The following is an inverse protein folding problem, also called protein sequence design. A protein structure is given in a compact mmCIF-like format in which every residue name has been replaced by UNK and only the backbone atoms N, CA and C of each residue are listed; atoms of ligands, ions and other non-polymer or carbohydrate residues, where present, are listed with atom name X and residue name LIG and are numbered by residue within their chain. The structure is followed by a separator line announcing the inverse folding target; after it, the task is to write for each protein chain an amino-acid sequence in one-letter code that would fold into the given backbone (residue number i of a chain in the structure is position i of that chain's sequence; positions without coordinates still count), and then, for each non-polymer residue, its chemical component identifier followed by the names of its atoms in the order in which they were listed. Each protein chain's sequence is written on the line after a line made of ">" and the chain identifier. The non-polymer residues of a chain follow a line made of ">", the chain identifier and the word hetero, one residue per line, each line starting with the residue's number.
data_IF_819608736524
#
_entry.id   IF_819608736524
#
_cell.length_a   1.000
_cell.length_b   1.000
_cell.length_c   1.000
_cell.angle_alpha   90.00
_cell.angle_beta   90.00
_cell.angle_gamma   90.00
#
_symmetry.space_group_name_H-M   'P 1'
#
loop_
_entity.id
_entity.type
_entity.pdbx_description
1 polymer ?
#
# COMPACT_ATOMS: atom_id res chain seq x y z
N UNK A 1 28.12 -39.21 61.80
CA UNK A 1 28.26 -40.52 61.48
C UNK A 1 27.70 -41.14 60.21
N UNK A 2 28.56 -41.30 58.97
CA UNK A 2 29.62 -41.33 59.14
C UNK A 2 30.47 -41.21 57.28
N UNK A 3 31.76 -40.45 57.49
CA UNK A 3 32.12 -40.00 56.28
C UNK A 3 32.68 -41.36 55.24
N UNK A 4 32.91 -41.20 54.16
CA UNK A 4 33.77 -42.35 53.29
C UNK A 4 34.51 -41.37 52.34
N UNK A 5 35.89 -41.04 52.50
CA UNK A 5 36.98 -40.16 51.54
C UNK A 5 37.62 -41.29 50.58
N UNK A 6 37.77 -41.37 49.81
CA UNK A 6 38.66 -41.96 48.84
C UNK A 6 39.12 -41.51 47.13
N UNK A 7 40.03 -41.03 47.06
CA UNK A 7 41.55 -40.94 46.60
C UNK A 7 42.08 -41.71 45.65
N UNK A 8 42.30 -40.53 44.30
CA UNK A 8 43.42 -40.26 43.67
C UNK A 8 43.78 -42.22 42.54
N UNK A 9 44.06 -41.66 41.42
CA UNK A 9 44.97 -42.24 40.55
C UNK A 9 45.47 -41.31 39.09
N UNK A 10 46.57 -41.20 39.14
CA UNK A 10 47.06 -40.48 38.40
C UNK A 10 47.91 -41.03 37.24
N UNK A 11 47.54 -41.09 36.35
CA UNK A 11 48.55 -41.60 35.29
C UNK A 11 49.24 -41.07 34.07
N UNK A 12 49.98 -41.09 34.07
CA UNK A 12 50.66 -39.79 33.11
C UNK A 12 50.85 -41.45 32.14
N UNK A 13 50.85 -40.95 30.52
CA UNK A 13 51.61 -42.16 29.45
C UNK A 13 51.50 -41.06 28.31
N UNK A 14 52.85 -40.58 28.16
CA UNK A 14 53.67 -40.93 26.85
C UNK A 14 52.96 -40.40 25.08
N UNK A 15 53.35 -39.38 25.18
CA UNK A 15 54.01 -38.56 23.73
C UNK A 15 54.82 -39.82 22.65
N UNK A 16 54.37 -40.26 21.33
CA UNK A 16 55.01 -40.49 20.49
C UNK A 16 55.15 -38.78 19.37
N UNK A 17 55.89 -38.38 19.25
CA UNK A 17 56.27 -37.70 17.73
C UNK A 17 56.40 -38.21 16.68
N UNK A 18 55.46 -38.11 15.62
CA UNK A 18 55.23 -38.23 14.32
C UNK A 18 55.46 -37.05 13.44
N UNK A 19 56.38 -36.80 12.57
CA UNK A 19 57.18 -35.70 11.86
C UNK A 19 56.29 -34.96 10.71
N UNK A 20 56.62 -34.27 10.59
CA UNK A 20 55.88 -33.12 9.70
C UNK A 20 56.11 -34.01 8.39
N UNK A 21 55.16 -33.71 6.98
CA UNK A 21 55.34 -33.89 6.19
C UNK A 21 53.81 -33.80 4.90
N UNK A 22 53.16 -32.87 4.60
CA UNK A 22 52.18 -32.68 3.98
C UNK A 22 51.36 -31.95 4.08
N UNK A 23 51.83 -30.48 2.96
CA UNK A 23 50.68 -29.54 2.82
C UNK A 23 49.43 -29.93 1.78
N UNK A 24 48.23 -29.94 2.55
CA UNK A 24 46.76 -29.63 1.38
C UNK A 24 46.20 -28.61 1.62
N UNK A 25 46.21 -27.94 0.57
CA UNK A 25 45.62 -26.52 0.67
C UNK A 25 44.05 -26.56 1.21
N UNK A 26 43.20 -26.93 1.86
CA UNK A 26 42.14 -27.41 2.50
C UNK A 26 41.17 -26.09 3.05
N UNK A 27 41.88 -24.90 3.22
CA UNK A 27 41.14 -23.43 4.08
C UNK A 27 40.56 -22.96 2.29
N UNK A 28 40.83 -23.08 1.18
CA UNK A 28 40.56 -22.05 0.09
C UNK A 28 38.82 -22.68 -0.24
N UNK A 29 38.43 -24.14 -0.07
CA UNK A 29 37.02 -24.15 -0.65
C UNK A 29 35.74 -23.82 0.76
N UNK A 30 36.15 -24.13 2.25
CA UNK A 30 35.56 -23.94 2.92
C UNK A 30 35.38 -22.55 3.27
N UNK A 31 35.97 -21.51 2.85
CA UNK A 31 36.19 -20.08 2.88
C UNK A 31 34.96 -19.60 1.68
N UNK A 32 34.91 -20.10 0.72
CA UNK A 32 34.07 -19.73 -0.12
C UNK A 32 33.06 -20.16 -0.38
N UNK A 33 32.39 -21.29 0.25
CA UNK A 33 31.26 -21.69 0.52
C UNK A 33 30.48 -20.88 1.51
N UNK A 34 31.24 -20.83 2.92
CA UNK A 34 30.85 -20.02 3.97
C UNK A 34 30.36 -18.10 3.41
N UNK A 35 31.11 -17.80 2.63
CA UNK A 35 30.79 -16.54 1.43
C UNK A 35 29.88 -16.52 0.40
N UNK A 36 29.80 -17.79 0.09
CA UNK A 36 28.49 -17.94 -1.19
C UNK A 36 27.01 -18.29 -0.22
N UNK A 37 26.78 -18.89 0.89
CA UNK A 37 25.92 -18.27 1.73
C UNK A 37 25.67 -17.16 2.65
N UNK A 38 26.38 -16.44 2.97
CA UNK A 38 26.46 -15.42 3.37
C UNK A 38 25.86 -13.92 2.16
N UNK A 39 26.08 -14.29 1.10
CA UNK A 39 26.23 -13.60 0.06
C UNK A 39 24.52 -14.02 -0.29
N UNK A 40 24.17 -14.94 -0.51
CA UNK A 40 22.57 -15.75 -0.51
C UNK A 40 21.64 -15.21 0.43
N UNK A 41 21.78 -15.55 1.16
CA UNK A 41 21.86 -14.64 2.93
C UNK A 41 21.13 -13.18 3.23
N UNK A 42 22.15 -12.62 1.81
CA UNK A 42 22.05 -10.86 1.55
C UNK A 42 21.48 -10.68 0.73
N UNK A 43 21.46 -11.38 -0.41
CA UNK A 43 20.56 -11.54 -1.46
C UNK A 43 18.84 -11.16 -1.12
N UNK A 44 18.41 -12.28 0.11
CA UNK A 44 17.30 -12.30 0.07
C UNK A 44 16.49 -11.80 0.90
N UNK A 45 17.15 -10.17 1.69
CA UNK A 45 16.70 -9.53 2.44
C UNK A 45 16.24 -8.27 1.82
N UNK A 46 15.86 -8.33 0.76
CA UNK A 46 15.63 -6.68 0.38
C UNK A 46 14.08 -6.80 -0.69
N UNK A 47 13.49 -7.85 -0.31
CA UNK A 47 11.83 -7.80 -1.22
C UNK A 47 11.72 -6.45 -1.04
N UNK A 48 11.35 -5.62 -2.49
CA UNK A 48 10.88 -4.45 -2.70
C UNK A 48 9.36 -4.20 -2.21
N UNK A 49 9.07 -3.65 -1.05
CA UNK A 49 7.47 -3.00 -1.00
C UNK A 49 7.39 -2.85 -2.78
N UNK A 50 5.93 -3.52 -2.72
CA UNK A 50 5.08 -3.31 -4.02
C UNK A 50 4.92 -2.35 -3.89
N UNK A 51 4.99 -1.30 -5.11
CA UNK A 51 4.40 0.09 -4.98
C UNK A 51 2.68 -0.12 -5.19
N UNK A 52 2.19 0.57 -4.43
CA UNK A 52 0.91 0.90 -4.18
C UNK A 52 0.40 0.94 -5.82
N UNK A 53 -0.59 0.43 -6.37
CA UNK A 53 -0.64 -0.14 -7.25
C UNK A 53 -1.95 1.01 -8.09
N UNK A 54 -2.21 1.31 -9.07
CA UNK A 54 -3.21 2.45 -8.99
C UNK A 54 -4.69 1.64 -9.15
N UNK A 55 -5.26 2.23 -8.60
CA UNK A 55 -7.06 2.27 -8.05
C UNK A 55 -7.46 1.71 -9.94
N UNK A 56 -7.53 0.29 -9.96
CA UNK A 56 -8.59 -0.12 -11.38
C UNK A 56 -9.71 0.58 -11.44
N UNK A 57 -10.26 1.11 -12.76
CA UNK A 57 -11.60 1.80 -12.74
C UNK A 57 -11.88 3.12 -11.76
N UNK A 58 -10.76 3.80 -11.27
CA UNK A 58 -11.30 4.91 -10.23
C UNK A 58 -12.39 5.70 -11.11
N UNK A 59 -12.15 6.23 -12.53
CA UNK A 59 -12.85 6.97 -13.02
C UNK A 59 -13.85 6.32 -13.94
N UNK A 60 -14.17 5.27 -13.60
CA UNK A 60 -15.10 4.21 -14.01
C UNK A 60 -16.75 4.30 -12.78
N UNK A 61 -17.74 4.44 -13.45
CA UNK A 61 -19.43 4.88 -12.68
C UNK A 61 -19.94 3.17 -13.16
N UNK A 62 -20.39 2.52 -12.07
CA UNK A 62 -21.12 1.50 -12.77
C UNK A 62 -22.85 1.69 -12.39
N UNK A 63 -23.70 1.93 -13.06
CA UNK A 63 -25.27 2.06 -12.35
C UNK A 63 -25.77 1.38 -13.37
N UNK A 64 -27.32 1.14 -13.16
CA UNK A 64 -28.02 0.41 -13.87
C UNK A 64 -28.90 0.96 -14.54
N UNK A 65 -29.26 0.24 -15.99
CA UNK A 65 -29.66 1.30 -17.20
C UNK A 65 -30.65 0.21 -17.97
N UNK A 66 -31.40 -0.05 -17.99
CA UNK A 66 -32.63 -0.45 -18.47
C UNK A 66 -32.58 -0.01 -20.44
N UNK A 67 -32.61 1.34 -20.86
CA UNK A 67 -32.79 2.12 -21.75
C UNK A 67 -31.40 2.34 -21.86
N UNK A 68 -30.79 1.87 -22.85
CA UNK A 68 -29.65 1.89 -23.63
C UNK A 68 -29.22 2.83 -24.56
N UNK A 69 -30.51 3.66 -24.95
CA UNK A 69 -30.48 4.50 -26.07
C UNK A 69 -29.88 5.72 -25.50
N UNK A 70 -29.04 6.69 -26.63
CA UNK A 70 -28.16 7.82 -26.11
C UNK A 70 -29.52 8.79 -25.11
N UNK A 71 -30.52 8.88 -25.35
CA UNK A 71 -31.29 9.50 -23.88
C UNK A 71 -31.56 8.93 -22.41
N UNK A 72 -31.40 7.37 -22.92
CA UNK A 72 -31.53 6.41 -21.29
C UNK A 72 -29.85 6.79 -20.72
N UNK A 73 -28.70 6.32 -21.55
CA UNK A 73 -27.56 6.18 -21.27
C UNK A 73 -27.57 7.81 -20.23
N UNK A 74 -27.68 9.16 -21.23
CA UNK A 74 -27.46 10.47 -20.90
C UNK A 74 -27.93 10.82 -19.35
N UNK A 75 -29.11 10.38 -18.93
CA UNK A 75 -30.24 10.53 -17.55
C UNK A 75 -29.02 9.33 -16.67
N UNK A 76 -28.16 8.45 -17.06
CA UNK A 76 -27.42 7.77 -15.86
C UNK A 76 -26.10 7.92 -15.72
N UNK A 77 -25.81 9.04 -16.45
CA UNK A 77 -24.12 9.69 -16.21
C UNK A 77 -24.00 10.22 -15.33
N UNK A 78 -25.25 11.26 -14.70
CA UNK A 78 -25.12 11.95 -13.50
C UNK A 78 -24.39 10.99 -12.20
N UNK A 79 -25.62 9.92 -12.36
CA UNK A 79 -25.09 9.28 -11.03
C UNK A 79 -23.86 8.17 -11.09
N UNK A 80 -23.63 7.74 -12.51
CA UNK A 80 -21.83 7.17 -12.35
C UNK A 80 -20.92 8.09 -12.30
N UNK A 81 -21.40 9.66 -12.88
CA UNK A 81 -19.76 10.47 -12.00
C UNK A 81 -20.34 11.04 -10.48
N UNK A 82 -21.35 10.81 -9.89
CA UNK A 82 -21.27 11.06 -8.34
C UNK A 82 -20.39 9.98 -7.77
N UNK A 83 -20.42 8.51 -8.09
CA UNK A 83 -19.44 7.53 -7.70
C UNK A 83 -17.66 8.05 -7.83
N UNK A 84 -17.65 8.04 -9.18
CA UNK A 84 -16.45 9.08 -9.20
C UNK A 84 -16.00 10.13 -8.44
N UNK A 85 -16.96 10.77 -8.50
CA UNK A 85 -16.24 12.21 -7.48
C UNK A 85 -16.27 11.66 -6.01
N UNK A 86 -17.15 10.54 -5.34
CA UNK A 86 -16.74 9.98 -3.86
C UNK A 86 -15.39 9.80 -4.07
N UNK A 87 -14.85 8.89 -5.12
CA UNK A 87 -13.43 7.98 -4.97
C UNK A 87 -12.82 8.82 -5.47
N UNK A 88 -12.56 10.05 -5.98
CA UNK A 88 -11.48 10.78 -6.54
C UNK A 88 -10.96 11.77 -5.32
N UNK A 89 -12.36 12.42 -4.84
CA UNK A 89 -12.16 13.24 -3.65
C UNK A 89 -11.98 12.35 -2.22
N UNK A 90 -12.48 11.23 -2.28
CA UNK A 90 -12.06 10.45 -0.94
C UNK A 90 -12.95 11.12 0.03
N UNK A 91 -14.44 12.02 -0.31
CA UNK A 91 -15.49 11.88 0.30
C UNK A 91 -16.66 11.72 0.05
N UNK A 92 -17.90 10.76 0.92
CA UNK A 92 -18.70 10.75 0.55
C UNK A 92 -19.77 11.59 0.39
N UNK A 93 -19.96 12.85 0.91
CA UNK A 93 -20.34 14.06 0.82
C UNK A 93 -20.26 14.39 -0.53
N UNK A 94 -19.30 14.40 -1.29
CA UNK A 94 -19.48 14.70 -2.26
C UNK A 94 -20.37 14.37 -3.36
N UNK A 95 -20.89 13.02 -3.29
CA UNK A 95 -21.76 12.58 -4.11
C UNK A 95 -23.61 13.85 -4.47
N UNK A 96 -23.49 14.62 -2.81
CA UNK A 96 -24.72 15.49 -2.74
C UNK A 96 -24.28 16.81 -2.38
N UNK A 97 -23.07 17.07 -2.62
CA UNK A 97 -22.38 18.40 -2.84
C UNK A 97 -22.86 19.31 -3.33
N UNK A 98 -23.18 20.43 -3.05
CA UNK A 98 -24.38 21.54 -3.88
C UNK A 98 -23.07 22.18 -5.00
N UNK A 99 -22.24 22.25 -4.53
CA UNK A 99 -21.08 23.31 -5.30
C UNK A 99 -20.61 21.79 -6.41
N UNK A 100 -20.83 20.78 -6.33
CA UNK A 100 -20.54 19.58 -7.05
C UNK A 100 -22.10 19.60 -8.48
N UNK A 101 -23.04 20.32 -8.11
CA UNK A 101 -24.46 20.31 -8.84
C UNK A 101 -23.84 20.54 -10.54
N UNK A 102 -23.50 21.50 -11.10
CA UNK A 102 -23.20 21.66 -12.39
C UNK A 102 -22.65 21.19 -13.16
N UNK A 103 -21.46 20.24 -12.16
CA UNK A 103 -20.46 19.05 -12.72
C UNK A 103 -21.77 18.10 -13.20
N UNK A 104 -22.28 17.68 -12.50
CA UNK A 104 -23.22 16.56 -12.51
C UNK A 104 -24.28 16.64 -13.04
N UNK A 105 -24.87 18.01 -13.63
CA UNK A 105 -26.25 18.34 -14.70
C UNK A 105 -25.37 18.01 -16.22
N UNK A 106 -23.81 18.47 -15.98
CA UNK A 106 -23.38 18.27 -17.78
C UNK A 106 -22.27 17.00 -17.46
N UNK A 107 -22.35 16.04 -16.98
CA UNK A 107 -21.51 14.98 -16.68
C UNK A 107 -21.49 14.29 -17.96
N UNK A 108 -22.46 14.41 -19.07
CA UNK A 108 -22.03 14.10 -21.23
C UNK A 108 -20.73 14.22 -20.96
N UNK A 109 -20.36 15.61 -20.75
CA UNK A 109 -18.77 16.51 -21.31
C UNK A 109 -17.96 15.42 -21.06
N UNK A 110 -17.92 14.86 -19.86
CA UNK A 110 -16.81 14.01 -18.94
C UNK A 110 -16.90 12.60 -19.21
N UNK A 111 -17.73 11.82 -20.38
CA UNK A 111 -17.56 10.31 -20.92
C UNK A 111 -17.03 10.41 -22.14
N UNK A 112 -15.96 9.59 -21.50
CA UNK A 112 -15.23 8.97 -22.93
C UNK A 112 -15.88 7.86 -23.16
N UNK A 113 -16.18 6.82 -22.43
CA UNK A 113 -16.99 5.59 -22.90
C UNK A 113 -17.53 5.07 -21.72
N UNK A 114 -18.51 3.96 -22.45
CA UNK A 114 -19.41 3.31 -22.25
C UNK A 114 -19.52 1.41 -22.29
N UNK A 115 -20.12 0.83 -21.43
CA UNK A 115 -20.03 -0.48 -21.94
C UNK A 115 -21.13 -1.60 -20.77
N UNK A 116 -22.03 -2.27 -21.31
CA UNK A 116 -22.57 -2.98 -20.15
C UNK A 116 -21.72 -3.95 -19.42
N UNK A 117 -22.05 -3.62 -18.42
CA UNK A 117 -21.59 -4.21 -17.20
C UNK A 117 -22.71 -5.65 -15.84
N UNK A 118 -23.31 -6.29 -17.61
CA UNK A 118 -23.87 -7.42 -16.79
C UNK A 118 -25.36 -7.16 -16.27
N UNK A 119 -26.57 -7.74 -15.79
CA UNK A 119 -27.68 -7.97 -14.89
C UNK A 119 -28.29 -6.28 -15.19
N UNK A 120 -28.43 -5.76 -16.39
CA UNK A 120 -28.98 -4.36 -16.12
C UNK A 120 -28.87 -3.20 -16.29
N UNK A 121 -26.89 -3.46 -16.10
CA UNK A 121 -26.28 -2.19 -15.67
C UNK A 121 -25.04 -1.74 -16.48
N UNK A 122 -24.43 -1.13 -16.67
CA UNK A 122 -23.87 0.18 -17.19
C UNK A 122 -22.51 0.83 -17.00
N UNK A 123 -21.34 0.53 -17.33
CA UNK A 123 -20.18 0.94 -16.49
C UNK A 123 -19.77 2.37 -17.66
N UNK A 124 -19.50 3.49 -17.16
CA UNK A 124 -19.43 4.68 -17.73
C UNK A 124 -17.95 4.93 -17.37
N UNK A 125 -17.20 5.16 -18.35
CA UNK A 125 -15.59 5.63 -18.27
C UNK A 125 -15.45 7.19 -18.66
N UNK A 126 -15.41 8.01 -17.36
CA UNK A 126 -14.92 9.26 -17.82
C UNK A 126 -13.41 9.58 -17.76
N UNK A 127 -13.37 10.86 -18.39
CA UNK A 127 -12.19 11.56 -18.54
C UNK A 127 -11.17 11.70 -17.30
N UNK A 128 -10.51 11.01 -17.00
CA UNK A 128 -9.67 11.58 -15.43
C UNK A 128 -9.23 13.37 -15.34
N UNK A 129 -8.65 13.92 -16.55
CA UNK A 129 -8.04 14.73 -16.58
C UNK A 129 -9.08 15.95 -16.79
N UNK A 130 -10.44 15.92 -17.28
CA UNK A 130 -11.07 16.80 -17.44
C UNK A 130 -12.11 16.81 -15.80
N UNK A 131 -12.19 15.45 -15.65
CA UNK A 131 -13.03 15.52 -13.97
C UNK A 131 -12.40 15.95 -12.93
N UNK A 132 -11.14 15.83 -12.80
CA UNK A 132 -9.63 15.87 -12.19
C UNK A 132 -10.12 17.93 -11.95
N UNK A 133 -10.29 18.28 -13.18
CA UNK A 133 -9.94 19.99 -13.02
C UNK A 133 -11.12 20.51 -12.72
N UNK A 134 -12.30 19.93 -13.17
CA UNK A 134 -13.67 20.41 -12.57
C UNK A 134 -13.64 20.22 -11.42
N UNK A 135 -13.32 19.13 -10.31
CA UNK A 135 -13.46 19.26 -9.10
C UNK A 135 -12.64 19.63 -8.34
N UNK A 136 -10.79 20.42 -9.22
CA UNK A 136 -10.72 21.49 -8.04
C UNK A 136 -11.28 22.52 -8.58
N UNK A 137 -11.68 22.82 -9.61
CA UNK A 137 -12.41 24.14 -9.84
C UNK A 137 -13.55 24.76 -8.81
N UNK A 138 -13.84 23.27 -8.93
CA UNK A 138 -15.26 23.64 -7.54
C UNK A 138 -14.89 23.39 -5.85
N UNK A 139 -13.25 23.66 -5.92
CA UNK A 139 -12.52 23.69 -4.91
C UNK A 139 -12.68 21.95 -3.50
N UNK A 140 -12.74 20.98 -4.44
CA UNK A 140 -12.65 20.12 -3.90
C UNK A 140 -11.27 19.14 -3.83
N UNK A 141 -11.04 18.55 -2.50
CA UNK A 141 -9.64 17.89 -2.19
C UNK A 141 -9.43 17.05 -3.38
N UNK A 142 -8.10 16.32 -3.58
CA UNK A 142 -8.01 15.15 -4.87
C UNK A 142 -7.34 14.06 -4.17
N UNK A 143 -8.12 12.56 -4.10
CA UNK A 143 -7.32 11.84 -3.20
C UNK A 143 -6.34 11.51 -4.20
N UNK A 144 -4.92 10.72 -4.18
CA UNK A 144 -4.37 9.76 -4.96
C UNK A 144 -4.77 8.97 -5.26
N UNK A 145 -4.74 7.99 -6.62
CA UNK A 145 -4.78 7.13 -7.21
C UNK A 145 -4.12 5.81 -6.50
N UNK A 146 -2.81 6.09 -6.41
CA UNK A 146 -1.99 4.98 -5.65
C UNK A 146 -2.41 4.88 -4.09
N UNK A 147 -2.93 4.10 -4.04
CA UNK A 147 -3.66 3.65 -2.48
C UNK A 147 -3.47 2.69 -1.95
N UNK A 148 -2.83 2.35 -0.67
CA UNK A 148 -2.47 1.10 -0.01
C UNK A 148 -3.47 -0.19 -0.46
N UNK A 149 -3.07 -1.54 -0.88
CA UNK A 149 -3.43 -2.79 -0.27
C UNK A 149 -4.05 -2.94 0.32
N UNK A 150 -5.18 -2.92 0.93
CA UNK A 150 -5.69 -3.58 2.05
C UNK A 150 -6.03 -5.20 2.21
N UNK A 151 -5.10 -5.66 3.05
CA UNK A 151 -5.24 -7.29 3.96
C UNK A 151 -6.44 -7.26 4.53
N UNK A 152 -7.57 -8.02 4.05
CA UNK A 152 -8.76 -8.40 5.24
C UNK A 152 -8.79 -9.57 5.78
N UNK A 153 -8.27 -9.14 6.89
CA UNK A 153 -8.35 -10.77 7.73
C UNK A 153 -9.27 -10.67 8.65
N UNK A 154 -10.74 -11.49 8.03
CA UNK A 154 -12.34 -11.41 8.64
C UNK A 154 -12.57 -12.44 9.05
N UNK A 155 -12.69 -12.47 10.64
CA UNK A 155 -13.17 -13.65 11.24
C UNK A 155 -14.71 -13.91 11.97
N UNK A 156 -15.18 -14.92 11.27
CA UNK A 156 -16.93 -14.40 11.25
C UNK A 156 -17.00 -15.59 12.71
N UNK A 157 -17.61 -15.72 13.55
CA UNK A 157 -18.23 -15.86 14.38
C UNK A 157 -20.16 -16.51 14.08
N UNK A 158 -19.97 -17.75 14.58
CA UNK A 158 -21.43 -18.30 14.55
C UNK A 158 -21.83 -19.18 15.64
N UNK A 159 -22.88 -19.02 16.06
CA UNK A 159 -23.51 -20.13 16.89
C UNK A 159 -23.62 -21.34 16.19
N UNK A 160 -22.80 -22.50 16.64
CA UNK A 160 -22.79 -24.06 16.13
C UNK A 160 -23.41 -25.13 17.32
N UNK A 161 -23.67 -25.92 16.78
CA UNK A 161 -24.01 -27.16 17.63
C UNK A 161 -22.82 -27.39 18.87
N UNK A 162 -21.54 -27.56 18.61
CA UNK A 162 -20.77 -27.58 19.50
C UNK A 162 -19.69 -26.23 19.95
N UNK A 163 -20.52 -25.08 20.42
CA UNK A 163 -20.32 -24.00 20.36
C UNK A 163 -20.28 -22.87 19.56
N UNK A 164 -19.29 -21.87 19.96
CA UNK A 164 -18.95 -20.99 18.49
C UNK A 164 -18.16 -22.22 17.58
N UNK A 165 -18.79 -21.65 16.29
CA UNK A 165 -17.61 -21.52 15.42
C UNK A 165 -17.27 -20.29 14.87
N UNK A 166 -15.81 -20.54 14.41
CA UNK A 166 -14.92 -19.50 14.05
C UNK A 166 -14.68 -19.38 12.23
N UNK A 167 -15.06 -18.63 11.44
CA UNK A 167 -14.19 -19.07 9.84
C UNK A 167 -13.58 -17.80 9.73
N UNK A 168 -12.72 -18.13 9.53
CA UNK A 168 -11.72 -16.79 8.64
C UNK A 168 -12.14 -16.79 6.87
N UNK A 169 -12.13 -15.64 6.53
CA UNK A 169 -13.06 -15.23 5.49
C UNK A 169 -11.66 -15.40 4.53
N UNK A 170 -11.62 -16.27 3.54
CA UNK A 170 -10.42 -15.97 2.49
C UNK A 170 -10.71 -15.79 0.95
N UNK A 171 -9.99 -16.00 0.09
CA UNK A 171 -10.68 -15.72 -1.33
C UNK A 171 -11.19 -16.92 -2.04
N UNK A 172 -11.38 -17.94 -1.96
CA UNK A 172 -12.41 -18.97 -2.45
C UNK A 172 -13.90 -18.90 -1.20
N UNK A 173 -13.85 -17.91 0.13
CA UNK A 173 -15.47 -17.99 0.57
C UNK A 173 -15.99 -16.96 0.33
N UNK A 174 -17.13 -17.17 0.33
CA UNK A 174 -17.85 -15.98 -0.08
C UNK A 174 -19.40 -15.67 1.14
N UNK A 175 -19.74 -14.75 1.29
CA UNK A 175 -20.32 -14.35 2.28
C UNK A 175 -21.02 -12.84 2.05
N UNK A 176 -21.88 -12.72 2.96
CA UNK A 176 -22.32 -10.98 3.11
C UNK A 176 -21.99 -9.97 3.57
N UNK A 177 -20.64 -10.21 4.45
CA UNK A 177 -19.49 -9.42 4.91
C UNK A 177 -18.37 -9.56 3.71
N UNK A 178 -18.10 -10.27 3.35
CA UNK A 178 -17.15 -9.93 2.24
C UNK A 178 -17.93 -9.43 1.22
N UNK A 179 -19.11 -9.56 0.59
CA UNK A 179 -19.67 -8.43 0.14
C UNK A 179 -20.07 -7.59 0.36
N UNK A 180 -20.04 -7.20 1.72
CA UNK A 180 -20.23 -5.84 2.15
C UNK A 180 -18.92 -5.16 2.02
N UNK A 181 -18.00 -5.56 2.64
CA UNK A 181 -16.45 -4.75 2.19
C UNK A 181 -16.37 -4.72 0.64
N UNK A 182 -16.85 -5.83 -0.11
CA UNK A 182 -15.99 -5.37 -1.57
C UNK A 182 -16.97 -4.04 -2.43
N UNK A 183 -18.23 -4.30 -1.79
CA UNK A 183 -19.45 -3.02 -2.08
C UNK A 183 -18.36 -1.63 -1.72
N UNK A 184 -17.75 -1.82 -0.49
CA UNK A 184 -17.31 -0.06 -0.02
C UNK A 184 -16.28 -0.06 -0.78
N UNK A 185 -15.11 -1.01 -0.59
CA UNK A 185 -14.11 -1.02 -1.58
C UNK A 185 -14.10 -0.34 -2.86
N UNK A 186 -15.08 -1.04 -3.88
CA UNK A 186 -15.54 -0.22 -4.41
C UNK A 186 -16.07 1.06 -4.68
N UNK A 187 -16.80 1.58 -3.40
CA UNK A 187 -17.24 3.14 -3.72
C UNK A 187 -16.15 3.47 -2.82
N UNK A 188 -15.30 3.31 -2.66
CA UNK A 188 -14.35 4.17 -2.07
C UNK A 188 -12.99 4.44 -2.90
N UNK A 189 -12.77 3.10 -3.57
CA UNK A 189 -11.78 2.90 -4.91
C UNK A 189 -10.75 2.28 -3.95
N UNK A 190 -10.77 1.32 -3.41
CA UNK A 190 -9.67 0.53 -2.54
C UNK A 190 -9.43 -0.99 -3.29
N UNK A 191 -8.22 -1.29 -2.99
CA UNK A 191 -7.69 -3.04 -3.08
C UNK A 191 -8.03 -3.42 -2.25
N UNK A 192 -8.76 -4.77 -2.76
CA UNK A 192 -8.82 -5.38 -1.29
C UNK A 192 -7.76 -7.07 -1.77
N UNK A 193 -7.30 -7.29 -0.53
CA UNK A 193 -6.38 -8.21 -0.89
C UNK A 193 -7.04 -9.53 0.18
N UNK A 194 -7.46 -10.93 -0.11
CA UNK A 194 -7.76 -11.87 0.59
C UNK A 194 -6.84 -13.25 0.85
N UNK A 195 -7.27 -13.30 1.92
CA UNK A 195 -6.32 -14.36 2.42
C UNK A 195 -6.03 -15.66 1.88
N UNK A 196 -5.06 -16.25 1.26
CA UNK A 196 -5.34 -17.47 0.74
C UNK A 196 -5.91 -18.65 1.80
N UNK A 197 -6.38 -20.04 1.25
CA UNK A 197 -6.68 -20.76 1.83
C UNK A 197 -5.86 -21.51 3.17
N UNK A 198 -4.57 -21.67 2.31
CA UNK A 198 -3.15 -22.42 3.14
C UNK A 198 -2.86 -21.47 3.81
N UNK A 199 -2.99 -19.80 4.21
CA UNK A 199 -2.89 -19.06 5.65
C UNK A 199 -3.90 -19.25 6.46
N UNK A 200 -4.88 -19.96 6.40
CA UNK A 200 -6.32 -19.81 7.09
C UNK A 200 -5.64 -20.58 9.09
N UNK A 201 -4.90 -21.30 8.77
CA UNK A 201 -4.29 -21.64 10.12
C UNK A 201 -3.41 -20.85 10.95
N UNK A 202 -2.96 -20.08 10.49
CA UNK A 202 -1.88 -18.90 11.11
C UNK A 202 -2.57 -17.99 11.22
N UNK A 203 -3.15 -17.79 10.15
CA UNK A 203 -3.95 -16.32 10.57
C UNK A 203 -5.26 -16.12 11.35
N UNK A 204 -5.77 -17.59 11.80
CA UNK A 204 -6.48 -17.64 12.47
C UNK A 204 -6.06 -17.70 14.67
N UNK A 205 -4.94 -17.98 14.53
CA UNK A 205 -4.11 -17.97 15.85
C UNK A 205 -3.62 -16.67 15.73
N UNK A 206 -3.20 -15.91 15.09
CA UNK A 206 -2.63 -14.46 14.87
C UNK A 206 -3.79 -13.47 15.02
N UNK A 207 -4.74 -13.58 14.46
CA UNK A 207 -6.12 -13.03 14.34
C UNK A 207 -6.65 -13.15 16.11
N UNK A 208 -6.61 -13.94 16.43
CA UNK A 208 -6.82 -13.95 18.49
C UNK A 208 -6.20 -13.47 19.13
N UNK A 209 -5.24 -13.62 19.57
CA UNK A 209 -4.17 -13.19 20.34
C UNK A 209 -2.86 -12.27 20.18
N UNK A 210 -2.72 -11.66 18.49
CA UNK A 210 -1.74 -10.69 18.08
C UNK A 210 -2.35 -9.59 18.49
N UNK A 211 -1.32 -8.10 18.27
CA UNK A 211 -1.87 -7.35 18.14
C UNK A 211 -1.86 -6.93 16.87
N UNK A 212 -2.77 -5.65 16.29
CA UNK A 212 -2.58 -5.42 14.66
C UNK A 212 -1.50 -5.35 14.07
N UNK A 213 -0.76 -4.29 14.85
CA UNK A 213 0.98 -4.38 14.17
C UNK A 213 1.52 -6.01 13.60
N UNK A 214 1.12 -6.98 14.19
CA UNK A 214 1.50 -8.23 13.91
C UNK A 214 1.19 -8.77 12.51
N UNK A 215 -0.36 -8.50 12.55
CA UNK A 215 -1.20 -8.73 11.16
C UNK A 215 -0.63 -7.40 10.22
N UNK A 216 -0.46 -6.16 10.08
CA UNK A 216 0.18 -5.68 9.51
C UNK A 216 1.67 -6.48 9.11
N UNK A 217 2.41 -6.39 10.14
CA UNK A 217 4.11 -7.39 9.50
C UNK A 217 3.75 -8.45 8.14
N UNK A 218 2.62 -9.31 9.07
CA UNK A 218 2.28 -10.08 7.91
C UNK A 218 1.69 -9.82 6.80
N UNK A 219 0.98 -8.96 6.67
CA UNK A 219 -0.04 -8.13 5.55
C UNK A 219 1.17 -7.70 4.69
N UNK A 220 2.64 -7.16 4.68
CA UNK A 220 3.69 -6.48 4.08
C UNK A 220 4.27 -8.12 3.52
N UNK A 221 4.38 -9.04 4.42
CA UNK A 221 5.05 -10.61 3.56
C UNK A 221 4.17 -10.71 2.29
N UNK A 222 2.67 -10.26 2.42
CA UNK A 222 1.45 -10.42 1.37
C UNK A 222 1.66 -9.64 0.46
N UNK A 223 2.67 -8.69 0.40
CA UNK A 223 2.55 -7.41 -0.52
C UNK A 223 1.29 -6.60 0.02
N UNK A 224 0.76 -6.66 1.30
CA UNK A 224 -0.20 -5.14 1.17
C UNK A 224 0.55 -4.49 1.95
N UNK A 225 -0.06 -2.90 1.67
CA UNK A 225 0.80 -1.86 3.04
C UNK A 225 -0.34 -1.32 3.88
N UNK A 226 -1.79 -2.09 4.13
CA UNK A 226 -2.83 -1.94 5.07
C UNK A 226 -3.61 -3.78 5.60
N UNK A 227 -3.55 -3.33 6.79
CA UNK A 227 -4.43 -4.43 7.06
C UNK A 227 -5.87 -3.73 7.85
N UNK A 228 -6.98 -4.29 7.58
CA UNK A 228 -8.16 -4.64 8.31
C UNK A 228 -8.35 -6.18 8.82
N UNK A 229 -8.17 -5.72 10.08
CA UNK A 229 -8.69 -7.48 10.79
C UNK A 229 -10.42 -6.86 11.30
N UNK A 230 -10.76 -7.46 11.33
CA UNK A 230 -12.51 -7.73 11.82
C UNK A 230 -12.94 -8.97 12.41
N UNK A 231 -13.36 -8.77 13.35
CA UNK A 231 -13.72 -9.95 14.01
C UNK A 231 -15.70 -9.59 13.94
N UNK A 232 -16.31 -10.44 13.71
CA UNK A 232 -17.77 -10.32 13.06
C UNK A 232 -18.37 -11.26 13.77
N UNK A 233 -19.40 -11.30 14.75
CA UNK A 233 -20.66 -11.92 15.37
C UNK A 233 -21.61 -11.93 15.52
N UNK A 234 -22.09 -12.83 15.22
CA UNK A 234 -23.39 -13.50 14.57
C UNK A 234 -24.49 -13.95 16.17
N UNK A 235 -23.42 -14.23 17.30
CA UNK A 235 -23.55 -15.01 18.16
C UNK A 235 -24.22 -13.58 19.31
N UNK A 236 -25.56 -13.74 19.65
CA UNK A 236 -26.41 -13.11 20.60
C UNK A 236 -25.26 -12.72 21.89
N UNK A 237 -25.75 -11.42 22.12
CA UNK A 237 -24.83 -10.63 22.94
C UNK A 237 -23.27 -10.03 22.93
N UNK A 238 -23.10 -10.90 21.39
CA UNK A 238 -21.40 -10.49 21.08
C UNK A 238 -21.59 -9.26 19.77
N UNK A 239 -20.71 -8.49 20.11
CA UNK A 239 -20.46 -7.27 19.46
C UNK A 239 -19.19 -7.28 18.43
N UNK A 240 -19.39 -7.11 17.36
CA UNK A 240 -18.40 -7.24 16.43
C UNK A 240 -17.43 -5.76 16.84
N UNK A 241 -15.83 -6.64 16.41
CA UNK A 241 -14.98 -5.49 16.57
C UNK A 241 -13.93 -5.31 15.72
N UNK A 242 -13.79 -4.37 15.11
CA UNK A 242 -12.28 -4.16 14.00
C UNK A 242 -11.50 -3.26 14.78
N UNK A 243 -9.98 -3.35 13.64
CA UNK A 243 -9.04 -2.41 13.88
C UNK A 243 -8.26 -2.46 12.33
N UNK A 244 -7.68 -1.83 12.27
CA UNK A 244 -6.87 -1.56 11.07
C UNK A 244 -5.52 -0.58 11.16
N UNK A 245 -4.71 -0.81 10.20
CA UNK A 245 -3.47 -0.54 10.37
C UNK A 245 -2.28 -0.13 9.07
N UNK A 246 -1.93 0.67 8.63
CA UNK A 246 -0.95 1.43 7.43
C UNK A 246 0.03 1.77 8.29
N UNK A 247 1.55 2.37 7.07
CA UNK A 247 1.86 3.02 7.97
C UNK A 247 1.53 4.52 8.27
N UNK A 248 1.99 4.75 9.86
CA UNK A 248 1.37 6.00 10.41
C UNK A 248 0.37 6.55 11.15
N UNK A 249 -0.71 5.22 10.38
CA UNK A 249 -2.10 5.44 10.30
C UNK A 249 -2.70 4.13 10.92
N UNK A 250 -3.28 3.85 12.16
CA UNK A 250 -4.46 3.24 13.14
C UNK A 250 -5.51 3.46 13.47
N UNK A 251 -6.92 2.43 14.08
CA UNK A 251 -7.81 2.86 14.49
C UNK A 251 -8.37 1.84 14.50
N UNK A 252 -9.46 1.71 15.72
CA UNK A 252 -9.67 0.25 16.05
C UNK A 252 -11.78 0.82 16.27
N UNK A 253 -12.69 0.26 16.60
CA UNK A 253 -13.74 0.22 17.02
C UNK A 253 -14.77 -0.84 17.09
N UNK A 254 -15.99 -0.76 17.12
CA UNK A 254 -17.28 -1.57 16.91
C UNK A 254 -18.36 -1.21 15.76
N UNK A 255 -18.56 -2.13 15.34
CA UNK A 255 -19.50 -2.00 14.08
C UNK A 255 -19.15 -3.12 12.85
N UNK A 256 -20.47 -2.97 11.54
CA UNK A 256 -19.99 -3.91 10.75
C UNK A 256 -19.14 -3.67 9.78
N UNK A 257 -18.81 -4.78 9.15
CA UNK A 257 -17.83 -4.67 7.98
C UNK A 257 -17.84 -3.33 7.23
N UNK A 258 -19.03 -2.72 6.72
CA UNK A 258 -18.96 -1.78 5.75
C UNK A 258 -18.24 -0.65 7.18
N UNK A 259 -19.02 -0.20 8.37
CA UNK A 259 -18.32 0.84 9.30
C UNK A 259 -16.95 0.60 9.35
N UNK A 260 -16.41 -0.30 9.80
CA UNK A 260 -14.92 -0.42 9.49
C UNK A 260 -13.58 0.01 8.67
N UNK A 261 -14.52 -0.31 7.01
CA UNK A 261 -14.08 -0.01 5.74
C UNK A 261 -14.31 1.29 5.70
N UNK A 262 -15.30 1.84 6.05
CA UNK A 262 -15.26 3.08 5.66
C UNK A 262 -14.14 3.91 6.70
N UNK A 263 -14.44 3.84 8.29
CA UNK A 263 -13.41 4.35 8.97
C UNK A 263 -11.63 4.37 8.19
N UNK A 264 -11.54 2.91 8.07
CA UNK A 264 -9.97 3.18 7.18
C UNK A 264 -9.88 4.12 6.49
N UNK A 265 -11.23 4.17 4.74
CA UNK A 265 -10.88 4.86 3.96
C UNK A 265 -11.36 6.64 4.49
N UNK A 266 -11.92 6.92 5.69
CA UNK A 266 -11.50 8.33 5.67
C UNK A 266 -10.54 8.64 6.49
N UNK A 267 -10.24 7.72 7.15
CA UNK A 267 -8.96 8.16 7.36
C UNK A 267 -7.37 8.37 6.49
N UNK A 268 -7.39 7.45 5.41
CA UNK A 268 -6.68 7.08 4.89
C UNK A 268 -6.82 8.91 4.05
N UNK A 269 -8.08 8.97 2.97
CA UNK A 269 -8.44 10.23 2.58
C UNK A 269 -8.10 11.58 3.00
N UNK A 270 -8.26 11.40 4.58
CA UNK A 270 -8.14 12.28 5.25
C UNK A 270 -6.43 13.06 6.00
N UNK A 271 -5.76 12.06 5.47
CA UNK A 271 -3.96 12.06 5.51
C UNK A 271 -3.55 12.31 3.97
N UNK A 272 -4.19 12.25 3.00
CA UNK A 272 -3.09 11.58 1.88
C UNK A 272 -4.08 12.90 0.92
N UNK A 273 -5.68 13.24 1.01
CA UNK A 273 -5.95 13.93 -0.05
C UNK A 273 -5.66 15.80 -0.12
N UNK A 274 -5.53 16.00 -1.08
CA UNK A 274 -4.59 17.30 -1.48
C UNK A 274 -5.47 17.98 -0.81
N UNK A 275 -5.29 19.29 -0.06
CA UNK A 275 -6.04 20.13 0.06
C UNK A 275 -6.87 21.12 -0.97
N UNK A 276 -8.22 21.07 -1.33
CA UNK A 276 -8.32 22.01 -2.02
C UNK A 276 -7.85 23.41 -3.01
N UNK A 277 -7.59 23.50 -4.07
CA UNK A 277 -7.56 24.40 -5.02
C UNK A 277 -5.40 24.47 -4.19
N UNK A 278 -4.46 23.67 -3.53
CA UNK A 278 -3.40 23.29 -3.62
C UNK A 278 -2.71 23.57 -5.06
N UNK A 279 -2.25 25.09 -5.22
CA UNK A 279 -1.39 24.94 -6.68
C UNK A 279 -0.35 23.32 -6.28
N UNK A 280 0.07 23.30 -7.73
CA UNK A 280 1.11 22.38 -7.90
C UNK A 280 2.51 22.59 -7.01
N UNK A 281 2.78 22.37 -6.14
CA UNK A 281 4.22 22.57 -5.16
C UNK A 281 5.31 22.26 -6.45
N UNK A 282 5.92 23.70 -6.65
CA UNK A 282 7.07 23.47 -7.44
C UNK A 282 8.33 23.38 -6.36
N UNK A 283 9.28 22.26 -6.38
CA UNK A 283 10.33 21.77 -6.25
C UNK A 283 11.54 21.36 -7.10
N UNK A 284 12.20 21.89 -6.30
CA UNK A 284 13.61 21.68 -7.04
C UNK A 284 14.33 20.59 -6.30
N UNK A 285 14.59 19.61 -7.14
CA UNK A 285 15.33 18.61 -6.30
C UNK A 285 16.38 18.58 -6.91
N UNK A 286 17.52 18.39 -6.50
CA UNK A 286 18.96 18.08 -6.58
C UNK A 286 19.02 16.57 -6.15
N UNK A 287 20.00 16.00 -7.42
CA UNK A 287 20.12 14.45 -7.14
C UNK A 287 21.66 14.62 -7.39
N UNK A 288 22.56 13.84 -6.27
CA UNK A 288 24.09 13.27 -6.46
C UNK A 288 24.38 12.11 -6.62
N UNK A 289 25.14 11.61 -7.06
CA UNK A 289 26.04 10.14 -7.02
C UNK A 289 25.13 9.82 -8.66
N UNK A 290 24.83 10.68 -9.29
CA UNK A 290 24.64 10.71 -11.36
C UNK A 290 25.96 10.16 -11.89
N UNK A 291 26.70 9.16 -12.03
CA UNK A 291 28.28 8.61 -12.68
C UNK A 291 27.65 8.09 -14.09
N UNK A 292 26.69 8.07 -14.55
CA UNK A 292 26.20 7.20 -15.86
C UNK A 292 25.16 7.42 -16.23
N UNK A 293 24.57 7.43 -18.09
CA UNK A 293 23.54 7.19 -18.37
C UNK A 293 22.99 7.01 -17.90
N UNK A 294 22.73 5.52 -17.84
CA UNK A 294 21.89 4.31 -16.94
C UNK A 294 21.10 4.73 -15.16
N UNK A 295 22.27 5.69 -14.67
CA UNK A 295 21.87 6.43 -13.15
C UNK A 295 20.89 7.38 -13.50
N UNK A 296 21.29 8.28 -14.18
CA UNK A 296 20.54 9.27 -15.12
C UNK A 296 18.84 8.80 -15.07
N UNK A 297 18.65 8.17 -16.06
CA UNK A 297 17.47 7.01 -16.51
C UNK A 297 17.13 6.75 -15.58
N UNK A 298 17.56 6.17 -14.30
CA UNK A 298 17.17 5.39 -13.40
C UNK A 298 16.22 6.81 -12.43
N UNK A 299 17.01 7.61 -12.28
CA UNK A 299 16.58 8.96 -11.28
C UNK A 299 15.40 9.49 -12.20
N UNK A 300 15.47 9.76 -13.26
CA UNK A 300 14.02 9.97 -14.14
C UNK A 300 12.79 9.35 -13.60
N UNK A 301 13.18 7.97 -13.95
CA UNK A 301 12.33 6.92 -13.91
C UNK A 301 11.79 6.56 -12.37
N UNK A 302 12.47 7.18 -11.66
CA UNK A 302 12.26 7.12 -9.97
C UNK A 302 11.11 8.51 -9.57
N UNK A 303 11.56 9.27 -10.12
CA UNK A 303 10.65 10.67 -10.20
C UNK A 303 9.56 10.50 -10.15
N UNK A 304 9.71 10.34 -12.12
CA UNK A 304 8.50 10.49 -13.28
C UNK A 304 7.85 9.54 -12.61
N UNK A 305 7.66 7.95 -12.53
CA UNK A 305 6.94 7.07 -12.09
C UNK A 305 5.95 7.30 -11.04
N UNK A 306 6.32 8.49 -10.39
CA UNK A 306 5.30 8.97 -8.96
C UNK A 306 4.12 9.49 -9.34
N UNK A 307 2.83 9.39 -8.87
CA UNK A 307 1.60 9.21 -9.19
C UNK A 307 1.79 10.55 -8.57
N UNK A 308 2.25 11.51 -7.96
CA UNK A 308 2.27 12.81 -7.47
C UNK A 308 2.81 13.47 -7.68
N UNK A 309 3.50 13.08 -8.89
CA UNK A 309 4.63 14.09 -9.73
C UNK A 309 3.63 14.63 -10.89
N UNK A 310 3.38 15.86 -11.16
CA UNK A 310 2.81 15.80 -12.46
C UNK A 310 3.17 16.26 -13.51
N UNK A 311 4.82 17.23 -13.57
CA UNK A 311 6.20 17.16 -14.32
C UNK A 311 7.06 17.37 -13.85
N UNK A 312 7.91 16.42 -14.86
CA UNK A 312 9.37 16.65 -14.32
C UNK A 312 10.19 17.36 -15.50
N UNK A 313 10.90 18.35 -15.02
CA UNK A 313 11.56 18.91 -16.10
C UNK A 313 13.62 19.05 -15.38
N UNK A 314 14.30 18.38 -16.54
CA UNK A 314 15.82 18.86 -15.87
C UNK A 314 16.07 20.01 -15.89
N UNK A 315 16.42 20.78 -14.97
CA UNK A 315 17.19 22.34 -15.09
C UNK A 315 18.49 22.28 -15.47
N UNK A 316 19.55 21.20 -14.69
CA UNK A 316 21.18 21.45 -15.54
C UNK A 316 21.53 19.98 -14.79
N UNK A 317 22.63 19.71 -15.68
CA UNK A 317 23.59 18.46 -15.13
C UNK A 317 24.68 18.63 -15.14
N UNK A 318 25.51 18.76 -14.14
CA UNK A 318 26.98 19.15 -13.30
C UNK A 318 27.45 18.21 -12.55
N UNK A 319 28.66 17.62 -13.83
CA UNK A 319 29.83 16.28 -12.75
C UNK A 319 28.52 15.13 -12.33
N UNK A 320 28.02 14.74 -11.23
CA UNK A 320 27.52 13.60 -11.42
C UNK A 320 26.41 13.94 -9.91
N UNK A 321 26.07 15.41 -10.49
CA UNK A 321 24.60 16.11 -9.84
C UNK A 321 23.69 16.69 -11.00
N UNK A 322 22.87 15.90 -10.91
CA UNK A 322 21.43 16.31 -11.63
C UNK A 322 20.47 17.37 -10.78
N UNK A 323 20.17 17.99 -11.73
CA UNK A 323 18.92 19.68 -10.47
C UNK A 323 17.71 19.16 -11.84
N UNK A 324 16.71 19.09 -11.18
CA UNK A 324 15.95 18.73 -11.54
C UNK A 324 14.55 19.58 -11.01
N UNK A 325 13.68 20.09 -11.80
CA UNK A 325 12.25 20.79 -11.17
C UNK A 325 11.19 19.91 -11.32
N UNK A 326 10.79 19.96 -10.48
CA UNK A 326 9.42 18.86 -9.97
C UNK A 326 8.06 19.63 -10.02
N UNK A 327 7.32 19.70 -10.68
CA UNK A 327 5.74 19.72 -10.27
C UNK A 327 4.85 18.64 -9.75
N UNK A 328 4.75 18.71 -8.35
CA UNK A 328 4.03 17.45 -7.57
C UNK A 328 2.79 18.23 -6.70
N UNK A 329 1.56 17.05 -6.85
CA UNK A 329 0.74 17.43 -5.66
C UNK A 329 1.04 17.01 -4.47
N UNK A 330 0.93 18.19 -3.56
CA UNK A 330 0.95 17.86 -2.11
C UNK A 330 2.61 18.56 -1.74
N UNK A 331 3.16 18.18 -0.85
CA UNK A 331 4.68 18.56 -0.53
C UNK A 331 5.47 18.17 -0.67
N UNK A 332 7.12 19.00 -0.29
CA UNK A 332 8.21 17.81 -0.29
C UNK A 332 8.47 16.93 0.64
N UNK A 333 7.66 16.68 1.73
CA UNK A 333 7.70 16.26 2.76
C UNK A 333 7.15 14.52 2.34
N UNK A 334 5.77 14.65 1.29
CA UNK A 334 5.01 13.21 1.00
C UNK A 334 5.82 12.87 0.11
N UNK A 335 6.91 13.85 -1.19
CA UNK A 335 7.65 13.02 -2.11
C UNK A 335 9.01 12.69 -1.26
N UNK A 336 9.63 13.22 -0.02
CA UNK A 336 10.57 12.10 0.45
C UNK A 336 10.22 10.78 0.89
N UNK A 337 9.23 10.77 1.46
CA UNK A 337 8.59 9.65 2.17
C UNK A 337 8.23 8.43 0.82
N UNK A 338 7.92 8.92 -0.34
CA UNK A 338 7.57 7.78 -0.85
C UNK A 338 9.15 7.38 -1.91
N UNK A 339 9.84 8.60 -2.37
CA UNK A 339 11.21 8.24 -2.42
C UNK A 339 12.38 7.04 -2.09
N UNK A 340 11.74 7.41 -0.42
CA UNK A 340 12.98 6.69 0.79
C UNK A 340 12.05 5.43 0.79
N UNK A 341 10.93 4.89 0.64
CA UNK A 341 10.37 3.73 0.08
C UNK A 341 10.56 3.05 -0.80
N UNK A 342 11.27 3.72 -1.56
CA UNK A 342 11.41 3.54 -3.19
C UNK A 342 12.87 3.04 -2.93
N UNK A 343 13.72 3.31 -2.26
CA UNK A 343 15.05 3.00 -1.72
C UNK A 343 16.21 2.83 -2.68
N UNK A 344 16.05 3.38 -3.64
CA UNK A 344 17.10 3.99 -4.53
C UNK A 344 17.94 5.97 -4.29
N UNK A 345 16.77 6.46 -4.28
CA UNK A 345 16.75 7.41 -3.76
C UNK A 345 16.82 8.09 -2.10
N UNK A 346 17.90 8.58 -1.15
CA UNK A 346 17.43 8.57 0.28
C UNK A 346 18.10 10.36 0.28
N UNK A 347 17.42 11.06 1.37
CA UNK A 347 17.61 11.87 1.41
C UNK A 347 19.44 12.50 1.98
N UNK A 348 19.82 13.35 1.81
CA UNK A 348 21.39 13.79 1.77
C UNK A 348 21.25 14.67 3.28
N UNK A 349 21.25 14.36 4.00
CA UNK A 349 21.84 14.71 5.59
C UNK A 349 22.67 15.79 5.43
N UNK A 350 23.60 15.79 5.00
CA UNK A 350 24.83 16.86 5.14
C UNK A 350 24.40 18.26 4.08
N UNK A 351 23.12 18.27 3.26
CA UNK A 351 22.33 19.01 2.57
C UNK A 351 21.68 20.15 2.80
N UNK A 352 20.66 19.78 3.76
CA UNK A 352 19.65 20.06 4.31
C UNK A 352 19.51 21.37 4.78
N UNK A 353 20.73 22.17 4.56
CA UNK A 353 20.81 23.46 5.55
C UNK A 353 21.57 24.70 4.93
N UNK A 354 21.28 24.38 3.29
CA UNK A 354 21.26 25.47 2.36
C UNK A 354 19.78 26.00 2.61
N UNK A 355 19.80 26.93 2.52
CA UNK A 355 18.56 28.13 2.58
C UNK A 355 17.56 28.52 1.06
N UNK A 356 18.11 27.14 0.14
CA UNK A 356 17.83 27.41 -1.42
C UNK A 356 16.40 27.25 -1.41
N UNK A 357 15.90 26.42 -0.58
CA UNK A 357 14.36 25.52 -0.64
C UNK A 357 14.33 24.20 -1.62
N UNK A 358 15.75 23.79 -1.61
CA UNK A 358 15.81 22.85 -2.74
C UNK A 358 16.05 21.17 -1.55
N UNK A 359 15.33 19.93 -2.28
CA UNK A 359 15.20 18.82 -1.20
C UNK A 359 16.36 18.38 -2.28
N UNK A 360 17.31 17.62 -1.49
CA UNK A 360 18.62 17.42 -1.57
C UNK A 360 18.72 15.70 -1.79
N UNK A 361 18.80 15.04 -2.89
CA UNK A 361 18.89 13.53 -2.40
C UNK A 361 20.06 12.81 -3.20
N UNK A 362 20.11 11.73 -2.93
CA UNK A 362 21.59 11.13 -3.30
C UNK A 362 21.02 9.47 -3.42
N UNK A 363 21.72 9.39 -4.78
CA UNK A 363 21.54 7.90 -5.34
C UNK A 363 22.00 7.19 -4.78
N UNK A 364 21.25 5.38 -4.59
CA UNK A 364 22.35 4.54 -3.78
C UNK A 364 22.16 3.73 -4.50
N UNK A 365 23.75 3.44 -4.77
CA UNK A 365 23.96 2.26 -6.18
C UNK A 365 23.53 0.51 -5.22
#
# INVERSE_FOLDING_TARGET
>A
MTAHTSTIANRVAYFPSFGARGGGSFGGRFRRAVFAVLALVLLAGTSPLAPAAPVPGLYEGTVPATDRSPKGLAMVYPEALRQVAVRVTGRPAAASDPALAPLYADANRFVQTWRPAGSGQVAVGFDAQAVEAALVAAGQPLWPADRPVVFAAVMVERAGPAGVARTLLTGAVTGDERRALERVAQARGLVLAWPAVELAPVLTDLAQSGPVDALLSFAREQKAQAVLWLRTSAVAGSSSQWSWATDGLAGSGRGDAATALQSFADALAARDASAPGAALAQLVVVVSGVDSLADYAAVLNAIEGLPTVRELGVTSVAGNVVRLRVRLRGDAGGLVRVLAQAGRLVTDTAGTAAGDGSLRLKLQK
#
